data_IF_109358633586
#
_entry.id   IF_109358633586
#
_cell.length_a   1.000
_cell.length_b   1.000
_cell.length_c   1.000
_cell.angle_alpha   90.00
_cell.angle_beta   90.00
_cell.angle_gamma   90.00
#
_symmetry.space_group_name_H-M   'P 1'
#
loop_
_entity.id
_entity.type
_entity.pdbx_description
1 polymer ?
#
# COMPACT_ATOMS: atom_id res chain seq x y z
N UNK A 1 23.52 -24.28 2.17
CA UNK A 1 22.65 -24.82 3.00
C UNK A 1 23.84 -26.91 3.06
N UNK A 2 24.41 -27.28 3.87
CA UNK A 2 25.43 -28.32 4.22
C UNK A 2 24.71 -29.16 5.02
N UNK A 3 23.58 -30.29 5.03
CA UNK A 3 22.94 -31.08 5.36
C UNK A 3 23.63 -31.44 6.59
N UNK A 4 23.49 -31.52 7.66
CA UNK A 4 23.94 -32.35 9.07
C UNK A 4 23.26 -34.04 8.72
N UNK A 5 24.31 -34.33 8.27
CA UNK A 5 24.16 -36.23 7.94
C UNK A 5 23.51 -36.34 9.00
N UNK A 6 22.58 -37.07 9.22
CA UNK A 6 22.05 -38.29 10.15
C UNK A 6 22.97 -39.01 10.39
N UNK A 7 23.36 -38.47 11.68
CA UNK A 7 23.88 -39.75 12.41
C UNK A 7 23.35 -40.79 13.40
N UNK A 8 23.33 -41.57 13.37
CA UNK A 8 22.61 -42.70 14.37
C UNK A 8 23.24 -42.84 15.43
N UNK A 9 22.75 -42.72 16.51
CA UNK A 9 23.25 -43.39 17.68
C UNK A 9 24.59 -44.03 17.61
N UNK A 10 24.26 -45.46 16.92
CA UNK A 10 25.56 -46.24 16.84
C UNK A 10 26.72 -45.54 16.21
N UNK A 11 26.65 -44.52 15.66
CA UNK A 11 27.56 -44.14 14.84
C UNK A 11 28.81 -43.53 16.02
N UNK A 12 28.46 -42.88 17.14
CA UNK A 12 29.42 -42.16 18.45
C UNK A 12 29.44 -42.80 20.07
N UNK A 13 27.88 -43.76 20.08
CA UNK A 13 27.77 -44.10 20.93
C UNK A 13 28.64 -45.80 20.97
N UNK A 14 29.72 -45.61 22.24
CA UNK A 14 30.61 -47.19 22.14
C UNK A 14 30.56 -47.59 23.67
N UNK A 15 30.85 -48.72 24.06
CA UNK A 15 30.64 -49.06 25.25
C UNK A 15 32.05 -48.35 26.28
N UNK A 16 32.86 -47.53 25.84
CA UNK A 16 33.68 -46.89 26.38
C UNK A 16 32.91 -45.23 26.74
N UNK A 17 32.14 -44.58 25.92
CA UNK A 17 31.24 -43.89 26.35
C UNK A 17 29.79 -43.98 27.10
N UNK A 18 29.02 -45.14 27.19
CA UNK A 18 28.10 -45.15 27.84
C UNK A 18 28.01 -45.19 29.06
N UNK A 19 27.53 -44.36 29.89
CA UNK A 19 26.67 -44.06 31.13
C UNK A 19 26.03 -45.24 31.23
N UNK A 20 25.83 -46.19 32.20
CA UNK A 20 24.88 -46.94 32.60
C UNK A 20 23.43 -46.42 32.74
N UNK A 21 22.11 -46.39 31.96
CA UNK A 21 21.07 -46.10 32.81
C UNK A 21 20.95 -44.88 32.61
N UNK A 22 21.58 -44.02 31.54
CA UNK A 22 21.57 -42.67 31.13
C UNK A 22 20.26 -43.10 29.65
N UNK A 23 20.29 -42.04 29.18
CA UNK A 23 19.14 -42.03 28.26
C UNK A 23 19.72 -40.89 27.68
N UNK A 24 19.28 -40.95 26.26
CA UNK A 24 19.64 -39.66 25.13
C UNK A 24 19.46 -38.50 25.56
N UNK A 25 18.22 -37.86 26.20
CA UNK A 25 17.96 -37.09 27.38
C UNK A 25 18.80 -36.50 28.11
N UNK A 26 19.09 -37.06 28.68
CA UNK A 26 20.10 -37.32 30.15
C UNK A 26 21.74 -36.87 29.56
N UNK A 27 22.06 -37.28 28.53
CA UNK A 27 23.31 -36.98 27.38
C UNK A 27 23.08 -35.67 27.14
N UNK A 28 22.56 -35.25 26.60
CA UNK A 28 21.68 -33.69 25.65
C UNK A 28 21.72 -32.68 26.74
N UNK A 29 21.02 -33.33 27.86
CA UNK A 29 20.88 -32.27 29.12
C UNK A 29 21.78 -32.11 29.99
N UNK A 30 22.73 -32.74 30.22
CA UNK A 30 24.46 -33.28 30.50
C UNK A 30 25.37 -32.11 29.65
N UNK A 31 25.17 -32.20 28.29
CA UNK A 31 25.74 -31.02 27.85
C UNK A 31 25.89 -29.45 27.33
N UNK A 32 24.07 -29.24 27.40
CA UNK A 32 23.74 -28.58 27.51
C UNK A 32 24.08 -28.01 28.84
N UNK A 33 23.93 -28.38 29.69
CA UNK A 33 24.18 -27.37 31.23
C UNK A 33 25.57 -27.41 31.31
N UNK A 34 26.46 -27.88 30.85
CA UNK A 34 27.53 -27.62 30.89
C UNK A 34 28.35 -27.04 30.02
N UNK A 35 27.14 -26.78 28.59
CA UNK A 35 28.24 -25.27 27.81
C UNK A 35 27.00 -24.13 28.19
N UNK A 36 26.24 -24.05 29.44
CA UNK A 36 25.76 -23.12 29.44
C UNK A 36 26.48 -22.54 31.11
N UNK A 37 26.82 -23.21 32.18
CA UNK A 37 27.53 -23.31 32.93
C UNK A 37 28.71 -22.33 33.06
N UNK A 38 28.51 -21.19 33.96
CA UNK A 38 29.56 -20.16 34.14
C UNK A 38 30.94 -20.97 34.24
N UNK A 39 32.00 -20.20 33.71
CA UNK A 39 33.44 -20.58 33.50
C UNK A 39 34.09 -20.01 35.25
N UNK A 40 34.20 -20.89 35.86
CA UNK A 40 34.96 -20.22 37.03
C UNK A 40 36.62 -21.54 37.44
N UNK A 41 37.74 -21.20 37.60
CA UNK A 41 38.71 -22.41 38.34
C UNK A 41 38.19 -23.59 39.23
N UNK A 42 37.23 -23.26 39.83
CA UNK A 42 36.61 -24.74 40.87
C UNK A 42 35.68 -25.24 40.20
N UNK A 43 35.19 -24.92 38.64
CA UNK A 43 34.31 -25.56 38.32
C UNK A 43 34.38 -26.85 37.88
N UNK A 44 33.66 -28.47 37.97
CA UNK A 44 33.81 -29.24 36.88
C UNK A 44 33.64 -29.71 35.92
N UNK A 45 33.81 -28.20 35.13
CA UNK A 45 33.84 -27.96 33.58
C UNK A 45 34.31 -27.18 32.94
N UNK A 46 35.21 -27.82 32.40
CA UNK A 46 36.46 -27.12 31.74
C UNK A 46 36.09 -26.55 30.43
N UNK A 47 36.30 -25.21 29.71
CA UNK A 47 35.98 -25.17 28.54
C UNK A 47 37.04 -24.31 28.19
N UNK A 48 37.50 -24.45 26.74
CA UNK A 48 39.01 -23.62 26.53
C UNK A 48 38.77 -23.86 24.96
N UNK A 49 38.61 -22.60 24.19
CA UNK A 49 38.95 -22.42 22.64
C UNK A 49 40.78 -22.05 22.15
N UNK A 50 40.39 -23.14 21.46
CA UNK A 50 41.92 -23.02 20.47
C UNK A 50 41.53 -22.48 19.03
N UNK A 51 42.53 -22.02 18.72
CA UNK A 51 42.70 -21.48 17.28
C UNK A 51 43.48 -22.72 16.59
N UNK A 52 42.97 -23.05 15.15
CA UNK A 52 43.89 -23.98 14.53
C UNK A 52 44.50 -23.38 13.32
N UNK A 53 45.45 -23.78 12.90
CA UNK A 53 46.11 -23.40 11.74
C UNK A 53 45.27 -23.67 10.44
N UNK A 54 44.98 -22.64 9.80
CA UNK A 54 43.84 -22.12 8.97
C UNK A 54 42.59 -21.20 9.33
N UNK A 55 42.66 -20.76 10.51
CA UNK A 55 41.57 -19.73 10.79
C UNK A 55 40.33 -20.43 11.73
N UNK A 56 40.91 -21.38 11.87
CA UNK A 56 39.33 -22.77 12.51
C UNK A 56 39.53 -22.04 14.20
N UNK A 57 38.47 -22.20 14.57
CA UNK A 57 38.64 -22.76 16.24
C UNK A 57 38.11 -24.40 16.59
N UNK A 58 39.10 -24.50 17.87
CA UNK A 58 38.22 -25.78 18.79
C UNK A 58 38.28 -25.54 19.94
N UNK A 59 36.44 -26.13 19.68
CA UNK A 59 36.59 -26.08 21.42
C UNK A 59 36.75 -26.94 22.09
N UNK A 60 37.89 -27.30 23.07
CA UNK A 60 37.63 -28.26 23.90
C UNK A 60 37.08 -28.04 25.17
N UNK A 61 36.43 -29.44 25.85
CA UNK A 61 35.29 -29.31 26.94
C UNK A 61 35.42 -30.63 27.82
N UNK A 62 36.44 -30.34 28.85
CA UNK A 62 36.43 -31.26 29.94
C UNK A 62 35.75 -31.09 31.22
N UNK A 63 34.58 -32.72 31.31
CA UNK A 63 34.07 -32.56 32.26
C UNK A 63 34.34 -33.99 33.43
N UNK A 64 33.88 -33.51 34.88
CA UNK A 64 34.44 -34.54 36.04
C UNK A 64 33.19 -34.78 36.50
N UNK A 65 32.99 -36.04 36.23
CA UNK A 65 31.94 -36.41 36.48
C UNK A 65 32.03 -37.45 37.66
N UNK A 66 31.06 -37.45 38.72
CA UNK A 66 31.03 -38.52 39.82
C UNK A 66 29.82 -39.43 39.46
N UNK A 67 30.57 -40.99 39.77
CA UNK A 67 29.73 -41.89 39.20
C UNK A 67 29.73 -42.86 40.05
N UNK A 68 28.98 -43.57 40.83
CA UNK A 68 29.55 -44.98 41.66
C UNK A 68 30.60 -44.72 42.61
N UNK A 69 30.67 -43.52 43.23
CA UNK A 69 31.74 -43.43 44.16
C UNK A 69 33.00 -43.28 43.31
N UNK A 70 33.06 -42.98 41.95
CA UNK A 70 34.69 -43.14 41.00
C UNK A 70 34.14 -41.56 40.26
N UNK A 71 35.20 -41.22 40.20
CA UNK A 71 35.60 -39.94 39.46
C UNK A 71 35.53 -39.87 37.85
N UNK A 72 34.96 -39.94 37.32
CA UNK A 72 35.44 -39.88 35.64
C UNK A 72 35.49 -38.61 35.10
N UNK A 73 36.63 -38.49 34.38
CA UNK A 73 37.09 -37.15 33.40
C UNK A 73 36.80 -37.36 31.88
N UNK A 74 35.74 -37.16 31.43
CA UNK A 74 35.46 -36.81 29.94
C UNK A 74 36.13 -35.93 28.93
N UNK A 75 36.72 -35.78 28.00
CA UNK A 75 37.38 -34.55 27.42
C UNK A 75 36.92 -34.86 25.65
N UNK A 76 36.27 -33.61 25.46
CA UNK A 76 35.71 -33.36 23.53
C UNK A 76 36.33 -32.27 23.37
N UNK A 77 36.70 -32.90 21.83
CA UNK A 77 37.25 -31.52 21.12
C UNK A 77 36.29 -31.57 20.06
N UNK A 78 35.76 -30.19 19.50
CA UNK A 78 34.38 -29.92 18.70
C UNK A 78 35.92 -28.91 17.69
N UNK A 79 35.80 -29.31 16.31
CA UNK A 79 36.25 -28.42 15.67
C UNK A 79 34.82 -27.02 15.24
N UNK A 80 35.26 -26.76 15.29
CA UNK A 80 34.45 -25.11 14.87
C UNK A 80 34.01 -25.00 13.31
N UNK A 81 33.25 -24.86 12.34
CA UNK A 81 33.11 -24.40 11.12
C UNK A 81 33.15 -22.93 11.26
N UNK A 82 33.71 -21.83 10.57
CA UNK A 82 33.67 -20.20 10.88
C UNK A 82 32.37 -20.16 9.97
N UNK A 83 31.64 -19.47 10.49
CA UNK A 83 30.60 -18.80 10.14
C UNK A 83 30.73 -17.38 9.42
N UNK A 84 30.99 -16.68 8.55
CA UNK A 84 31.54 -15.43 8.00
C UNK A 84 30.08 -14.61 8.24
N UNK A 85 30.49 -13.55 9.04
CA UNK A 85 29.81 -12.55 9.40
C UNK A 85 29.20 -11.59 8.60
N UNK A 86 30.38 -11.38 7.46
CA UNK A 86 29.93 -10.62 5.96
C UNK A 86 28.44 -11.06 5.71
N UNK A 87 27.91 -12.45 5.93
CA UNK A 87 26.60 -12.15 5.36
C UNK A 87 25.50 -11.67 5.90
N UNK A 88 25.35 -11.46 7.17
CA UNK A 88 24.43 -10.79 8.23
C UNK A 88 24.76 -9.27 8.24
N UNK A 89 25.63 -9.00 7.84
CA UNK A 89 25.87 -7.43 7.49
C UNK A 89 25.12 -6.55 6.49
N UNK A 90 25.01 -7.89 5.40
CA UNK A 90 24.37 -6.91 3.98
C UNK A 90 23.19 -7.43 4.09
N UNK A 91 22.42 -8.40 4.19
CA UNK A 91 21.27 -9.07 4.93
C UNK A 91 20.71 -7.61 5.37
N UNK A 92 21.09 -7.79 6.60
CA UNK A 92 20.84 -6.38 7.40
C UNK A 92 20.50 -4.93 6.42
N UNK A 93 21.77 -4.62 5.79
CA UNK A 93 21.41 -3.65 4.93
C UNK A 93 20.57 -3.20 3.84
N UNK A 94 20.53 -4.48 3.07
CA UNK A 94 19.46 -4.75 2.55
C UNK A 94 17.80 -5.03 2.96
N UNK A 95 17.91 -5.27 3.89
CA UNK A 95 16.75 -5.37 5.04
C UNK A 95 15.94 -3.58 4.92
N UNK A 96 16.91 -2.97 5.52
CA UNK A 96 16.74 -1.82 6.04
C UNK A 96 16.74 -0.71 4.44
N UNK A 97 17.28 -0.72 3.43
CA UNK A 97 17.34 -0.50 2.21
C UNK A 97 15.89 -0.44 1.69
N UNK A 98 15.78 -1.82 2.07
CA UNK A 98 13.89 -2.47 1.36
C UNK A 98 13.44 -1.52 2.28
N UNK A 99 12.99 -1.49 3.78
CA UNK A 99 12.29 -0.94 4.35
C UNK A 99 12.16 0.83 4.16
N UNK A 100 12.91 1.37 3.86
CA UNK A 100 13.35 2.82 3.66
C UNK A 100 12.73 3.30 2.24
N UNK A 101 12.52 2.15 1.30
CA UNK A 101 12.19 2.08 -0.33
C UNK A 101 10.43 2.17 0.38
N UNK A 102 9.70 1.15 0.55
CA UNK A 102 8.56 0.87 1.56
C UNK A 102 8.08 2.30 2.02
N UNK A 103 9.03 2.77 3.13
CA UNK A 103 8.31 3.91 3.54
C UNK A 103 8.26 5.13 3.05
N UNK A 104 9.24 5.01 1.58
CA UNK A 104 8.75 6.08 0.92
C UNK A 104 7.90 6.09 0.18
N UNK A 105 7.76 4.77 -0.73
CA UNK A 105 6.57 4.81 -1.91
C UNK A 105 5.42 4.86 -0.81
N UNK A 106 5.56 4.19 0.33
CA UNK A 106 3.88 4.40 1.51
C UNK A 106 3.33 5.98 1.09
N UNK A 107 4.67 6.84 1.83
CA UNK A 107 4.55 8.28 1.74
C UNK A 107 4.39 8.61 0.34
N UNK A 108 4.76 8.24 -0.64
CA UNK A 108 4.16 9.05 -2.32
C UNK A 108 2.81 8.44 -2.03
N UNK A 109 2.21 7.42 -1.90
CA UNK A 109 0.90 6.53 -1.89
C UNK A 109 0.04 7.74 -0.76
N UNK A 110 0.35 7.80 0.55
CA UNK A 110 0.00 8.60 1.29
C UNK A 110 -0.64 10.28 1.33
N UNK A 111 0.90 10.57 0.19
CA UNK A 111 0.57 12.01 -0.57
C UNK A 111 -0.18 11.64 -1.83
N UNK A 112 -0.75 10.56 -2.05
CA UNK A 112 -2.19 10.42 -3.56
C UNK A 112 -3.17 10.25 -2.59
N UNK A 113 -3.34 11.97 -2.30
CA UNK A 113 -4.62 12.63 -2.04
C UNK A 113 -6.23 11.87 -2.30
N UNK A 114 -7.08 11.58 -1.33
CA UNK A 114 -8.35 11.15 -1.70
C UNK A 114 -8.61 11.92 -3.28
N UNK A 115 -9.34 11.24 -3.86
CA UNK A 115 -9.10 11.63 -5.83
C UNK A 115 -10.41 13.01 -5.53
N UNK A 116 -9.81 13.94 -6.10
CA UNK A 116 -10.30 15.56 -5.77
C UNK A 116 -11.92 15.55 -6.16
N UNK A 117 -12.74 15.57 -5.43
CA UNK A 117 -14.45 15.04 -5.45
C UNK A 117 -15.16 16.22 -5.24
N UNK A 118 -15.97 16.65 -6.07
CA UNK A 118 -16.70 18.42 -6.49
C UNK A 118 -18.04 17.70 -6.84
N UNK A 119 -19.36 17.68 -5.50
CA UNK A 119 -20.47 17.68 -6.38
C UNK A 119 -21.06 19.07 -6.01
N UNK A 120 -21.86 19.86 -6.75
CA UNK A 120 -22.93 20.75 -7.37
C UNK A 120 -23.97 20.37 -7.55
N UNK A 121 -24.69 21.48 -6.85
CA UNK A 121 -26.26 21.60 -7.33
C UNK A 121 -26.48 22.93 -7.77
N UNK A 122 -27.39 22.65 -8.52
CA UNK A 122 -27.95 24.07 -9.56
C UNK A 122 -28.65 25.08 -8.57
N UNK A 123 -28.39 26.25 -9.02
CA UNK A 123 -28.94 27.25 -8.03
C UNK A 123 -29.70 28.07 -8.83
N UNK A 124 -29.85 28.18 -10.13
CA UNK A 124 -30.38 28.94 -10.88
C UNK A 124 -29.83 28.53 -12.57
N UNK A 125 -30.46 28.90 -13.48
CA UNK A 125 -29.95 28.85 -14.76
C UNK A 125 -30.09 30.58 -15.43
N UNK A 126 -29.17 30.73 -16.20
CA UNK A 126 -29.02 32.29 -17.36
C UNK A 126 -29.21 31.86 -17.91
N UNK A 127 -30.20 32.72 -18.69
CA UNK A 127 -30.93 32.21 -19.75
C UNK A 127 -29.69 33.30 -20.81
N UNK A 128 -29.56 32.95 -21.97
CA UNK A 128 -28.56 33.42 -23.31
C UNK A 128 -29.89 33.49 -24.32
N UNK A 129 -30.10 34.46 -24.79
CA UNK A 129 -30.80 34.55 -26.45
C UNK A 129 -29.89 34.30 -27.29
N UNK A 130 -29.68 33.50 -28.25
CA UNK A 130 -29.35 33.58 -29.13
C UNK A 130 -30.32 33.27 -30.54
N UNK A 131 -29.95 34.43 -31.58
CA UNK A 131 -31.13 34.62 -32.63
C UNK A 131 -32.20 33.45 -32.92
N UNK A 132 -31.24 31.97 -32.61
CA UNK A 132 -31.96 30.64 -33.30
C UNK A 132 -32.40 29.95 -32.04
N UNK A 133 -32.42 30.13 -30.69
CA UNK A 133 -32.82 29.15 -29.95
C UNK A 133 -32.52 29.90 -28.22
N UNK A 134 -33.39 29.20 -27.25
CA UNK A 134 -33.17 29.63 -25.99
C UNK A 134 -31.91 28.55 -25.26
N UNK A 135 -31.07 28.54 -25.01
CA UNK A 135 -29.71 28.08 -24.37
C UNK A 135 -29.80 28.75 -22.95
N UNK A 136 -29.92 28.11 -22.15
CA UNK A 136 -29.71 28.24 -20.75
C UNK A 136 -28.55 27.47 -20.14
N UNK A 137 -28.00 28.22 -19.61
CA UNK A 137 -26.41 27.52 -18.59
C UNK A 137 -27.00 27.19 -17.09
N UNK A 138 -26.56 26.33 -16.73
CA UNK A 138 -27.01 25.95 -15.55
C UNK A 138 -26.08 26.45 -14.24
N UNK A 139 -26.24 27.79 -13.71
CA UNK A 139 -25.41 27.98 -12.38
C UNK A 139 -25.27 27.36 -11.23
N UNK A 140 -24.31 26.81 -10.58
CA UNK A 140 -24.15 26.27 -9.79
C UNK A 140 -23.76 27.10 -8.28
N UNK A 141 -24.13 26.04 -7.08
CA UNK A 141 -23.81 26.43 -5.66
C UNK A 141 -22.58 27.40 -5.51
N UNK A 142 -22.13 28.24 -5.03
CA UNK A 142 -20.47 28.68 -4.72
C UNK A 142 -19.59 27.45 -3.82
N UNK A 143 -18.72 27.02 -4.74
CA UNK A 143 -17.93 26.04 -3.99
C UNK A 143 -16.34 26.30 -4.42
N UNK A 144 -15.26 26.21 -3.66
CA UNK A 144 -14.17 26.44 -3.56
C UNK A 144 -13.46 25.32 -2.80
N UNK A 145 -12.43 24.42 -3.93
CA UNK A 145 -11.46 23.25 -3.23
C UNK A 145 -10.09 23.58 -4.01
N UNK A 146 -9.22 22.86 -3.49
CA UNK A 146 -7.95 23.20 -3.87
C UNK A 146 -7.90 22.42 -5.34
N UNK A 147 -8.61 22.23 -6.35
CA UNK A 147 -8.77 21.89 -7.61
C UNK A 147 -9.42 22.43 -8.32
N UNK A 148 -10.65 23.07 -7.77
CA UNK A 148 -11.78 23.98 -8.70
C UNK A 148 -12.25 24.86 -7.67
N UNK A 149 -12.56 25.68 -8.86
CA UNK A 149 -13.39 26.80 -8.24
C UNK A 149 -14.68 27.32 -8.96
N UNK A 150 -15.85 27.72 -8.31
CA UNK A 150 -16.99 27.84 -8.44
C UNK A 150 -17.43 29.22 -7.86
N UNK A 151 -17.78 29.97 -8.97
CA UNK A 151 -17.86 31.78 -8.17
C UNK A 151 -19.76 31.30 -7.44
N UNK A 152 -20.25 30.40 -8.08
CA UNK A 152 -21.56 30.59 -7.90
C UNK A 152 -22.84 31.91 -8.84
N UNK A 153 -22.05 32.54 -9.82
CA UNK A 153 -22.78 33.67 -10.66
C UNK A 153 -22.77 33.37 -12.29
N UNK A 154 -21.73 32.60 -12.69
CA UNK A 154 -21.78 32.57 -14.49
C UNK A 154 -22.12 31.62 -14.54
N UNK A 155 -21.78 30.42 -13.69
CA UNK A 155 -22.28 28.79 -14.06
C UNK A 155 -20.63 27.78 -14.28
N UNK A 156 -19.45 28.63 -14.43
CA UNK A 156 -18.36 28.20 -14.92
C UNK A 156 -17.88 27.37 -13.92
N UNK A 157 -17.24 26.41 -14.03
CA UNK A 157 -16.40 25.68 -12.96
C UNK A 157 -15.12 25.55 -13.67
N UNK A 158 -13.76 26.39 -12.98
CA UNK A 158 -12.77 26.70 -13.17
C UNK A 158 -11.86 25.44 -12.73
N UNK A 159 -10.75 25.26 -13.38
CA UNK A 159 -10.16 23.98 -13.18
C UNK A 159 -8.41 24.53 -12.57
N UNK A 160 -8.41 24.05 -11.57
CA UNK A 160 -7.16 24.80 -10.76
C UNK A 160 -5.78 23.86 -11.15
N UNK A 161 -6.00 22.55 -11.32
CA UNK A 161 -4.90 21.38 -11.01
C UNK A 161 -5.22 20.41 -12.41
N UNK A 162 -4.55 20.13 -13.31
CA UNK A 162 -4.45 19.34 -14.01
C UNK A 162 -4.14 18.22 -13.79
N UNK A 163 -4.70 17.30 -14.42
CA UNK A 163 -5.27 16.12 -14.37
C UNK A 163 -6.31 15.29 -15.31
N UNK A 164 -6.99 13.98 -15.22
CA UNK A 164 -7.41 13.36 -15.91
C UNK A 164 -8.84 13.20 -14.73
N UNK A 165 -9.84 14.09 -15.26
CA UNK A 165 -11.06 13.95 -14.40
C UNK A 165 -12.32 12.74 -15.26
N UNK A 166 -13.10 12.25 -14.48
CA UNK A 166 -14.41 12.29 -15.04
C UNK A 166 -15.57 13.05 -14.59
N UNK A 167 -16.31 13.30 -15.28
CA UNK A 167 -17.81 14.21 -15.37
C UNK A 167 -18.98 14.08 -15.67
N UNK A 168 -19.81 13.70 -14.22
CA UNK A 168 -21.07 13.17 -14.41
C UNK A 168 -22.21 14.89 -13.97
N UNK A 169 -23.04 14.46 -15.28
CA UNK A 169 -24.02 15.82 -15.15
C UNK A 169 -25.77 14.55 -14.93
N UNK A 170 -26.03 15.40 -14.40
CA UNK A 170 -27.80 15.12 -14.00
C UNK A 170 -28.56 16.16 -14.62
N UNK A 171 -29.21 16.70 -15.65
CA UNK A 171 -30.10 17.58 -16.57
C UNK A 171 -31.46 17.41 -16.02
N UNK A 172 -31.95 18.05 -15.22
CA UNK A 172 -33.67 17.95 -14.96
C UNK A 172 -34.35 18.84 -15.90
N UNK A 173 -34.95 18.49 -16.78
CA UNK A 173 -35.68 19.14 -17.83
C UNK A 173 -36.94 19.12 -17.96
N UNK A 174 -37.92 20.19 -18.61
CA UNK A 174 -39.38 19.80 -19.18
C UNK A 174 -38.60 20.55 -20.74
N UNK A 175 -38.69 19.34 -22.00
CA UNK A 175 -38.91 20.16 -23.48
C UNK A 175 -40.03 20.53 -23.91
N UNK A 176 -40.09 21.04 -24.59
CA UNK A 176 -41.24 21.68 -24.78
C UNK A 176 -41.28 21.14 -26.64
N UNK A 177 -40.04 20.97 -27.19
CA UNK A 177 -40.27 20.54 -28.72
C UNK A 177 -38.91 19.34 -28.96
N UNK A 178 -39.17 18.78 -29.79
CA UNK A 178 -37.99 18.17 -30.39
C UNK A 178 -37.03 18.81 -30.45
N UNK A 179 -35.48 17.95 -30.80
CA UNK A 179 -34.05 18.80 -31.18
C UNK A 179 -33.68 19.34 -29.97
N UNK A 180 -34.02 19.36 -28.49
CA UNK A 180 -33.62 19.99 -27.53
C UNK A 180 -32.77 19.06 -26.68
N UNK A 181 -31.39 19.97 -26.59
CA UNK A 181 -29.92 19.61 -26.17
C UNK A 181 -29.50 19.65 -24.84
N UNK A 182 -28.75 18.87 -23.77
CA UNK A 182 -28.16 19.29 -22.97
C UNK A 182 -26.97 18.81 -23.80
N UNK A 183 -25.73 19.75 -22.71
CA UNK A 183 -24.68 20.29 -23.70
C UNK A 183 -23.40 20.09 -22.41
N UNK A 184 -22.51 19.20 -22.38
CA UNK A 184 -21.17 19.54 -21.23
C UNK A 184 -20.00 20.24 -22.44
N UNK A 185 -19.43 21.20 -22.10
CA UNK A 185 -18.66 22.49 -23.11
C UNK A 185 -17.18 22.26 -22.08
N UNK A 186 -16.25 21.98 -22.68
CA UNK A 186 -15.12 22.76 -22.14
C UNK A 186 -14.10 23.76 -23.03
N UNK A 187 -14.04 24.81 -22.58
CA UNK A 187 -13.75 26.37 -22.86
C UNK A 187 -14.43 26.65 -24.27
N UNK A 188 -15.97 26.56 -23.61
CA UNK A 188 -17.15 26.77 -24.79
C UNK A 188 -16.63 26.03 -26.02
N UNK A 189 -16.33 24.84 -26.37
CA UNK A 189 -16.23 23.56 -27.33
C UNK A 189 -17.25 22.70 -26.70
N UNK A 190 -18.16 21.90 -27.22
CA UNK A 190 -18.78 20.97 -26.94
C UNK A 190 -18.19 19.47 -26.98
N UNK A 191 -18.11 19.18 -25.90
CA UNK A 191 -17.33 17.56 -25.74
C UNK A 191 -18.42 16.48 -25.80
N UNK A 192 -19.26 17.19 -25.25
CA UNK A 192 -20.91 15.77 -25.13
C UNK A 192 -21.75 16.77 -25.26
N UNK A 193 -22.72 15.68 -26.06
CA UNK A 193 -24.25 16.64 -26.26
C UNK A 193 -25.49 15.29 -26.23
N UNK A 194 -25.83 15.57 -25.66
CA UNK A 194 -26.91 14.61 -25.50
C UNK A 194 -28.79 15.47 -25.63
N UNK A 195 -29.70 14.50 -26.40
CA UNK A 195 -30.47 14.94 -26.45
C UNK A 195 -31.89 14.58 -25.79
N UNK A 196 -32.80 15.51 -25.11
CA UNK A 196 -34.06 15.54 -24.42
C UNK A 196 -35.05 14.63 -25.22
N UNK A 197 -35.58 13.61 -24.25
CA UNK A 197 -36.40 13.09 -24.45
C UNK A 197 -37.70 13.80 -24.66
N UNK A 198 -38.30 14.02 -25.16
CA UNK A 198 -39.72 14.56 -25.87
C UNK A 198 -41.02 13.69 -25.89
N UNK A 199 -42.11 13.95 -24.88
CA UNK A 199 -42.97 13.01 -24.42
C UNK A 199 -44.09 13.75 -25.16
N UNK A 200 -44.36 14.75 -25.38
CA UNK A 200 -45.50 15.56 -25.13
C UNK A 200 -45.48 17.05 -24.35
N UNK A 201 -46.65 17.56 -24.18
CA UNK A 201 -46.68 19.01 -23.28
C UNK A 201 -46.46 17.99 -21.59
N UNK A 202 -45.86 18.83 -20.91
CA UNK A 202 -45.86 18.54 -19.27
C UNK A 202 -45.14 17.30 -18.54
N UNK A 203 -44.28 17.07 -19.46
CA UNK A 203 -43.42 15.90 -19.32
C UNK A 203 -41.96 16.69 -18.79
N UNK A 204 -41.36 15.70 -17.59
CA UNK A 204 -40.36 15.82 -17.13
C UNK A 204 -39.56 14.86 -17.38
N UNK A 205 -38.01 15.24 -17.64
CA UNK A 205 -36.90 14.26 -18.29
C UNK A 205 -35.74 14.40 -17.73
N UNK A 206 -34.84 13.09 -17.10
CA UNK A 206 -34.00 13.63 -16.51
C UNK A 206 -32.93 13.58 -18.09
N UNK A 207 -31.61 13.65 -17.68
CA UNK A 207 -30.81 13.85 -19.09
C UNK A 207 -29.27 13.92 -18.38
N UNK A 208 -28.82 12.92 -18.84
CA UNK A 208 -27.50 12.59 -18.29
C UNK A 208 -26.21 13.00 -18.97
N UNK A 209 -25.36 13.30 -18.43
CA UNK A 209 -23.78 13.81 -19.20
C UNK A 209 -22.95 12.72 -18.15
N UNK A 210 -21.74 11.87 -19.19
CA UNK A 210 -20.76 11.40 -18.45
C UNK A 210 -19.39 11.34 -19.29
N UNK A 211 -18.53 12.26 -18.89
CA UNK A 211 -17.38 12.26 -19.67
C UNK A 211 -15.85 11.99 -19.06
N UNK A 212 -14.80 11.38 -19.50
CA UNK A 212 -13.89 11.27 -18.84
C UNK A 212 -12.85 12.22 -20.14
N UNK A 213 -12.21 13.22 -19.70
CA UNK A 213 -11.89 14.26 -20.17
C UNK A 213 -10.02 14.28 -19.73
N UNK A 214 -9.09 15.05 -20.18
CA UNK A 214 -7.76 15.68 -19.95
C UNK A 214 -8.17 17.20 -19.50
N UNK A 215 -8.30 17.60 -18.44
CA UNK A 215 -8.38 18.55 -17.88
C UNK A 215 -7.10 19.84 -17.82
N UNK A 216 -6.62 20.80 -18.19
CA UNK A 216 -5.61 21.57 -17.95
C UNK A 216 -5.59 22.95 -16.55
N UNK A 217 -4.69 22.96 -16.12
CA UNK A 217 -4.96 24.15 -15.17
C UNK A 217 -5.60 25.79 -16.11
N UNK A 218 -6.84 26.11 -15.42
CA UNK A 218 -7.45 27.06 -16.28
C UNK A 218 -8.13 27.17 -16.98
N UNK A 219 -9.02 25.63 -17.49
CA UNK A 219 -9.58 24.88 -18.53
C UNK A 219 -11.30 25.71 -17.64
N UNK A 220 -11.78 25.66 -18.54
CA UNK A 220 -13.34 26.21 -17.67
C UNK A 220 -14.51 25.09 -18.21
N UNK A 221 -15.63 24.58 -17.63
CA UNK A 221 -16.19 23.83 -17.76
C UNK A 221 -17.98 24.47 -17.44
N UNK A 222 -18.70 24.21 -18.52
CA UNK A 222 -19.79 24.74 -18.47
C UNK A 222 -21.22 23.57 -18.87
N UNK A 223 -21.85 23.70 -18.21
CA UNK A 223 -22.97 22.60 -18.29
C UNK A 223 -24.72 23.51 -19.65
N UNK A 224 -24.89 23.51 -20.72
CA UNK A 224 -25.75 24.08 -21.27
C UNK A 224 -26.90 23.20 -21.52
N UNK A 225 -28.45 23.69 -21.38
CA UNK A 225 -29.81 23.46 -21.68
C UNK A 225 -30.59 23.87 -22.52
N UNK A 226 -30.81 23.29 -23.57
CA UNK A 226 -31.79 24.16 -24.68
C UNK A 226 -33.03 24.18 -24.34
N UNK A 227 -33.75 23.88 -23.02
CA UNK A 227 -34.84 24.05 -22.68
C UNK A 227 -34.84 24.37 -20.83
N UNK A 228 -36.08 24.47 -20.70
CA UNK A 228 -36.65 24.80 -19.19
C UNK A 228 -35.94 23.94 -18.11
N UNK A 229 -35.24 24.40 -17.11
CA UNK A 229 -34.98 23.08 -16.42
C UNK A 229 -36.09 22.88 -15.14
N UNK A 230 -36.23 21.86 -14.94
CA UNK A 230 -36.94 21.73 -14.02
C UNK A 230 -36.61 20.92 -12.18
N UNK A 231 -36.76 21.14 -11.09
CA UNK A 231 -36.02 21.01 -10.19
C UNK A 231 -34.28 20.82 -10.21
N UNK A 232 -33.99 20.08 -9.25
CA UNK A 232 -32.34 20.75 -8.60
C UNK A 232 -31.66 19.71 -10.26
N UNK A 233 -30.76 19.96 -10.41
CA UNK A 233 -29.72 19.60 -11.21
C UNK A 233 -28.53 19.49 -10.53
N UNK A 234 -27.60 18.55 -11.06
CA UNK A 234 -26.59 17.91 -10.11
C UNK A 234 -24.97 17.25 -11.25
N UNK A 235 -23.66 18.41 -10.66
CA UNK A 235 -22.96 18.00 -11.33
C UNK A 235 -21.80 17.59 -10.40
N UNK A 236 -21.27 15.94 -10.97
CA UNK A 236 -20.35 15.81 -10.10
C UNK A 236 -19.10 15.66 -10.62
N UNK A 237 -17.53 15.97 -9.94
CA UNK A 237 -16.36 15.82 -10.64
C UNK A 237 -15.57 15.18 -9.62
N UNK A 238 -14.92 13.83 -10.70
CA UNK A 238 -14.05 12.97 -9.86
C UNK A 238 -12.38 13.16 -10.57
N UNK A 239 -11.69 13.56 -9.63
CA UNK A 239 -9.79 13.22 -10.45
C UNK A 239 -10.04 11.63 -10.45
N UNK A 240 -8.91 11.08 -11.39
CA UNK A 240 -9.18 9.63 -11.64
C UNK A 240 -7.60 9.69 -11.06
N UNK A 241 -6.89 10.62 -12.33
CA UNK A 241 -5.12 11.03 -12.04
C UNK A 241 -5.31 12.54 -11.66
N UNK A 242 -4.91 12.91 -10.79
CA UNK A 242 -4.57 13.89 -10.61
C UNK A 242 -3.30 15.01 -9.39
#
# INVERSE_FOLDING_TARGET
YRSTKDMTPSDYVTSANTIPGASLTDYFQCLSDSLECEISDSSPVQRRLKPLNGGGFRLELVMTLQFLRSTWVVKYAFDLEPVPLERIDVVESNLRDQQDALERIRGELSAAQTPPFLRLEASRTRQYSTLSCLESRLCWNKAHCAEFAVNGEDGVIKILRQGVYRIGGVVNCAPTSYGKTVMLLKNGVCIQQNYCAYMGSNHYVSTSLDAIVLLEEGDMLTITCGTKTVTTSYCSIVGIVA
#
